data_IF_696679498874
#
_entry.id   IF_696679498874
#
_cell.length_a   1.000
_cell.length_b   1.000
_cell.length_c   1.000
_cell.angle_alpha   90.00
_cell.angle_beta   90.00
_cell.angle_gamma   90.00
#
_symmetry.space_group_name_H-M   'P 1'
#
loop_
_entity.id
_entity.type
_entity.pdbx_description
1 polymer ?
2 non-polymer ?
3 water ?
#
# COMPACT_ATOMS: atom_id res chain seq x y z
N UNK A 6 -9.77 -10.67 -12.68
CA UNK A 6 -10.45 -9.39 -12.74
C UNK A 6 -10.17 -8.50 -11.55
N UNK A 7 -9.60 -9.09 -10.50
CA UNK A 7 -9.27 -8.39 -9.27
C UNK A 7 -7.79 -8.03 -9.25
N UNK A 8 -7.44 -7.11 -8.36
CA UNK A 8 -6.04 -6.71 -8.17
C UNK A 8 -5.90 -6.12 -6.78
N UNK A 9 -4.73 -6.35 -6.17
CA UNK A 9 -4.44 -5.91 -4.81
C UNK A 9 -3.20 -5.03 -4.83
N UNK A 10 -3.23 -3.97 -4.03
CA UNK A 10 -2.05 -3.14 -3.82
C UNK A 10 -1.75 -3.04 -2.34
N UNK A 11 -0.47 -3.14 -2.01
CA UNK A 11 -0.03 -3.23 -0.61
C UNK A 11 1.10 -2.24 -0.38
N UNK A 12 0.84 -1.20 0.41
CA UNK A 12 1.89 -0.38 1.03
C UNK A 12 2.28 -1.09 2.32
N UNK A 13 3.39 -1.81 2.33
CA UNK A 13 3.79 -2.68 3.40
C UNK A 13 4.27 -2.09 4.72
N UNK A 14 4.50 -0.82 4.75
CA UNK A 14 4.98 -0.16 5.91
C UNK A 14 3.95 0.15 6.95
N UNK A 15 4.42 0.53 8.10
CA UNK A 15 3.62 0.97 9.18
C UNK A 15 3.15 2.30 8.66
N UNK A 16 1.87 2.50 8.66
CA UNK A 16 1.36 3.69 8.09
C UNK A 16 0.92 3.31 6.72
N UNK A 17 1.09 2.07 6.30
CA UNK A 17 0.65 1.66 4.99
C UNK A 17 -0.77 1.15 4.98
N UNK A 18 -1.12 0.47 3.89
CA UNK A 18 -2.49 0.02 3.67
C UNK A 18 -2.49 -1.06 2.60
N UNK A 19 -3.60 -1.77 2.51
CA UNK A 19 -3.84 -2.73 1.45
C UNK A 19 -5.13 -2.35 0.74
N UNK A 20 -5.09 -2.31 -0.59
CA UNK A 20 -6.22 -1.93 -1.40
C UNK A 20 -6.65 -3.09 -2.29
N UNK A 21 -7.95 -3.18 -2.56
CA UNK A 21 -8.52 -4.20 -3.43
C UNK A 21 -9.38 -3.52 -4.48
N UNK A 22 -9.04 -3.74 -5.75
CA UNK A 22 -9.85 -3.26 -6.87
C UNK A 22 -10.63 -4.45 -7.45
N UNK A 23 -11.94 -4.31 -7.52
CA UNK A 23 -12.80 -5.35 -8.03
C UNK A 23 -13.17 -5.08 -9.48
N UNK A 24 -13.55 -6.12 -10.24
CA UNK A 24 -13.87 -5.91 -11.65
C UNK A 24 -15.10 -5.05 -11.88
N UNK A 25 -16.00 -4.94 -10.91
CA UNK A 25 -17.17 -4.08 -11.09
C UNK A 25 -16.86 -2.61 -10.85
N UNK A 26 -15.58 -2.24 -10.72
CA UNK A 26 -15.17 -0.87 -10.55
C UNK A 26 -15.02 -0.41 -9.12
N UNK A 27 -15.66 -1.09 -8.16
CA UNK A 27 -15.56 -0.70 -6.78
C UNK A 27 -14.16 -0.97 -6.23
N UNK A 28 -13.87 -0.35 -5.09
CA UNK A 28 -12.56 -0.49 -4.45
C UNK A 28 -12.72 -0.50 -2.95
N UNK A 29 -11.69 -1.00 -2.27
CA UNK A 29 -11.61 -0.99 -0.82
C UNK A 29 -10.17 -0.73 -0.41
N UNK A 30 -9.98 -0.22 0.80
CA UNK A 30 -8.65 0.02 1.34
C UNK A 30 -8.71 -0.11 2.86
N UNK A 31 -7.73 -0.80 3.42
CA UNK A 31 -7.67 -1.07 4.86
C UNK A 31 -6.32 -0.61 5.39
N UNK A 32 -6.33 0.07 6.53
CA UNK A 32 -5.08 0.46 7.17
C UNK A 32 -4.35 -0.77 7.71
N UNK A 33 -3.03 -0.74 7.61
CA UNK A 33 -2.23 -1.82 8.14
C UNK A 33 -2.39 -1.92 9.66
N UNK A 34 -2.75 -3.08 10.20
CA UNK A 34 -2.84 -3.20 11.65
C UNK A 34 -1.45 -3.23 12.27
N UNK A 35 -1.34 -2.68 13.47
CA UNK A 35 -0.06 -2.62 14.15
C UNK A 35 -0.23 -2.83 15.65
N UNK A 36 0.88 -3.14 16.29
CA UNK A 36 1.00 -3.17 17.74
C UNK A 36 2.16 -2.26 18.13
N UNK A 37 2.34 -2.10 19.44
CA UNK A 37 3.48 -1.38 19.99
C UNK A 37 4.51 -2.37 20.49
N UNK A 38 5.78 -1.99 20.39
CA UNK A 38 6.88 -2.77 20.93
C UNK A 38 7.94 -1.81 21.46
N UNK A 39 8.54 -2.17 22.59
CA UNK A 39 9.60 -1.39 23.21
C UNK A 39 10.93 -2.02 22.83
N UNK A 40 11.69 -1.35 21.96
CA UNK A 40 12.99 -1.82 21.52
C UNK A 40 14.04 -0.84 22.05
N UNK A 41 14.93 -1.34 22.92
CA UNK A 41 15.98 -0.54 23.53
C UNK A 41 15.40 0.71 24.19
N UNK A 42 14.37 0.50 24.99
CA UNK A 42 13.66 1.52 25.76
C UNK A 42 12.96 2.56 24.89
N UNK A 43 12.85 2.32 23.59
CA UNK A 43 12.17 3.25 22.67
C UNK A 43 10.89 2.58 22.19
N UNK A 44 9.81 3.34 22.18
CA UNK A 44 8.51 2.82 21.75
C UNK A 44 8.47 2.81 20.23
N UNK A 45 8.27 1.61 19.65
CA UNK A 45 8.16 1.44 18.22
C UNK A 45 6.79 0.85 17.88
N UNK A 46 6.43 0.96 16.61
CA UNK A 46 5.27 0.25 16.09
C UNK A 46 5.75 -0.98 15.32
N UNK A 47 4.86 -1.97 15.23
CA UNK A 47 5.18 -3.21 14.55
C UNK A 47 3.91 -3.81 13.99
N UNK A 48 3.97 -4.29 12.76
CA UNK A 48 2.78 -4.81 12.08
C UNK A 48 2.16 -5.95 12.88
N UNK A 49 0.83 -6.04 12.80
CA UNK A 49 0.06 -7.04 13.51
C UNK A 49 -0.13 -8.23 12.58
N UNK A 50 0.67 -9.29 12.79
CA UNK A 50 0.68 -10.43 11.87
C UNK A 50 -0.69 -11.08 11.78
N UNK A 51 -1.29 -11.39 12.93
CA UNK A 51 -2.56 -12.10 12.94
C UNK A 51 -3.67 -11.29 12.27
N UNK A 52 -3.73 -9.99 12.56
CA UNK A 52 -4.77 -9.15 11.97
C UNK A 52 -4.58 -9.00 10.46
N UNK A 53 -3.32 -8.97 10.00
CA UNK A 53 -3.06 -8.91 8.56
C UNK A 53 -3.57 -10.17 7.88
N UNK A 54 -3.21 -11.33 8.43
CA UNK A 54 -3.60 -12.61 7.83
C UNK A 54 -5.12 -12.75 7.81
N UNK A 55 -5.77 -12.47 8.96
CA UNK A 55 -7.22 -12.56 9.01
C UNK A 55 -7.87 -11.58 8.04
N UNK A 56 -7.28 -10.39 7.88
CA UNK A 56 -7.77 -9.45 6.88
C UNK A 56 -7.68 -10.06 5.48
N UNK A 57 -6.55 -10.69 5.17
CA UNK A 57 -6.38 -11.31 3.86
C UNK A 57 -7.37 -12.45 3.65
N UNK A 58 -7.59 -13.26 4.70
CA UNK A 58 -8.54 -14.37 4.58
C UNK A 58 -9.98 -13.91 4.48
N UNK A 59 -10.27 -12.64 4.78
CA UNK A 59 -11.60 -12.09 4.67
C UNK A 59 -11.86 -11.30 3.42
N UNK A 60 -10.89 -11.19 2.52
CA UNK A 60 -11.09 -10.44 1.28
C UNK A 60 -11.96 -11.24 0.32
N UNK A 61 -12.70 -10.52 -0.52
CA UNK A 61 -13.48 -11.14 -1.58
C UNK A 61 -12.67 -11.43 -2.83
N UNK A 62 -11.37 -11.18 -2.80
CA UNK A 62 -10.53 -11.46 -3.96
C UNK A 62 -10.31 -12.96 -4.10
N UNK A 63 -10.58 -13.55 -5.26
CA UNK A 63 -10.43 -15.00 -5.41
C UNK A 63 -8.97 -15.40 -5.30
N UNK A 64 -8.69 -16.66 -4.97
CA UNK A 64 -7.30 -17.12 -4.93
C UNK A 64 -6.62 -16.95 -6.27
N UNK A 65 -5.33 -16.61 -6.24
CA UNK A 65 -4.58 -16.33 -7.44
C UNK A 65 -4.52 -14.87 -7.82
N UNK A 66 -5.28 -14.01 -7.15
CA UNK A 66 -5.24 -12.57 -7.43
C UNK A 66 -3.84 -12.03 -7.19
N UNK A 67 -3.35 -11.23 -8.13
CA UNK A 67 -2.02 -10.67 -8.05
C UNK A 67 -2.00 -9.48 -7.09
N UNK A 68 -1.00 -9.47 -6.20
CA UNK A 68 -0.83 -8.39 -5.23
C UNK A 68 0.43 -7.61 -5.59
N UNK A 69 0.25 -6.32 -5.89
CA UNK A 69 1.36 -5.45 -6.23
C UNK A 69 1.80 -4.71 -4.96
N UNK A 70 3.03 -4.97 -4.53
CA UNK A 70 3.55 -4.47 -3.26
C UNK A 70 4.78 -3.61 -3.52
N UNK A 71 4.90 -2.52 -2.77
CA UNK A 71 6.07 -1.66 -2.91
C UNK A 71 7.26 -2.29 -2.20
N UNK A 72 8.36 -2.45 -2.94
CA UNK A 72 9.64 -2.86 -2.37
C UNK A 72 10.48 -1.59 -2.26
N UNK A 73 10.57 -1.05 -1.05
CA UNK A 73 11.08 0.29 -0.81
C UNK A 73 12.40 0.25 -0.05
N UNK A 74 12.84 1.43 0.37
CA UNK A 74 14.07 1.65 1.11
C UNK A 74 13.91 2.92 1.92
N UNK A 75 14.06 2.87 3.25
CA UNK A 75 13.80 4.02 4.11
C UNK A 75 14.76 5.18 3.88
N UNK A 77 18.24 6.33 3.37
CA UNK A 77 19.28 5.76 4.23
C UNK A 77 19.65 6.69 5.39
N UNK A 78 18.66 7.31 6.04
CA UNK A 78 18.91 8.28 7.11
C UNK A 78 18.42 7.84 8.47
N UNK A 79 17.94 6.59 8.63
CA UNK A 79 17.66 6.06 9.97
C UNK A 79 18.43 4.79 10.30
N UNK A 80 19.09 4.17 9.33
CA UNK A 80 20.12 3.19 9.62
C UNK A 80 19.60 1.93 10.30
N UNK A 81 20.42 1.39 11.21
CA UNK A 81 20.15 0.11 11.85
C UNK A 81 18.79 0.10 12.52
N UNK A 82 18.11 -1.06 12.45
CA UNK A 82 16.77 -1.25 13.01
C UNK A 82 15.74 -0.35 12.33
N UNK A 83 16.17 0.40 11.31
CA UNK A 83 15.26 1.11 10.44
C UNK A 83 15.15 0.34 9.13
N UNK A 84 16.22 -0.38 8.80
CA UNK A 84 16.18 -1.34 7.70
C UNK A 84 15.72 -2.71 8.15
N UNK A 85 16.01 -3.09 9.39
CA UNK A 85 15.39 -4.28 9.95
C UNK A 85 13.88 -4.17 9.94
N UNK A 86 13.36 -2.98 10.29
CA UNK A 86 11.92 -2.77 10.26
C UNK A 86 11.38 -2.82 8.84
N UNK A 87 12.13 -2.25 7.88
CA UNK A 87 11.68 -2.24 6.49
C UNK A 87 11.65 -3.65 5.92
N UNK A 88 12.71 -4.42 6.15
CA UNK A 88 12.70 -5.82 5.71
C UNK A 88 11.68 -6.66 6.45
N UNK A 89 11.50 -6.40 7.75
CA UNK A 89 10.54 -7.17 8.53
C UNK A 89 9.12 -6.97 7.99
N UNK A 90 8.70 -5.71 7.84
CA UNK A 90 7.37 -5.44 7.31
C UNK A 90 7.21 -6.00 5.91
N UNK A 91 8.27 -5.94 5.10
CA UNK A 91 8.19 -6.45 3.74
C UNK A 91 8.11 -7.98 3.72
N UNK A 92 8.96 -8.64 4.51
CA UNK A 92 8.89 -10.09 4.60
C UNK A 92 7.59 -10.58 5.23
N UNK A 93 7.07 -9.83 6.20
CA UNK A 93 5.79 -10.19 6.79
C UNK A 93 4.68 -10.17 5.75
N UNK A 94 4.67 -9.15 4.89
CA UNK A 94 3.57 -9.01 3.94
C UNK A 94 3.66 -10.04 2.82
N UNK A 95 4.84 -10.26 2.25
CA UNK A 95 4.96 -11.19 1.13
C UNK A 95 4.62 -12.61 1.57
N UNK A 96 4.96 -12.95 2.81
CA UNK A 96 4.62 -14.29 3.31
C UNK A 96 3.12 -14.40 3.59
N UNK A 97 2.51 -13.35 4.14
CA UNK A 97 1.07 -13.37 4.39
C UNK A 97 0.28 -13.43 3.09
N UNK A 98 0.80 -12.82 2.03
CA UNK A 98 0.11 -12.85 0.75
C UNK A 98 0.24 -14.19 0.05
N UNK A 99 1.45 -14.75 0.02
CA UNK A 99 1.66 -16.05 -0.61
C UNK A 99 0.89 -17.14 0.13
N UNK A 100 0.77 -17.02 1.45
CA UNK A 100 0.05 -18.01 2.23
C UNK A 100 -1.46 -17.89 2.09
N UNK A 101 -1.97 -16.73 1.68
CA UNK A 101 -3.39 -16.53 1.47
C UNK A 101 -3.83 -16.88 0.05
N UNK A 102 -2.93 -17.40 -0.78
CA UNK A 102 -3.25 -17.79 -2.13
C UNK A 102 -3.07 -16.71 -3.17
N UNK A 103 -2.41 -15.60 -2.83
CA UNK A 103 -2.22 -14.49 -3.74
C UNK A 103 -0.83 -14.53 -4.35
N UNK A 104 -0.73 -14.09 -5.60
CA UNK A 104 0.56 -13.97 -6.27
C UNK A 104 1.11 -12.56 -6.09
N UNK A 105 2.41 -12.47 -5.89
CA UNK A 105 3.06 -11.23 -5.45
C UNK A 105 3.95 -10.72 -6.58
N UNK A 106 3.83 -9.42 -6.87
CA UNK A 106 4.69 -8.76 -7.84
C UNK A 106 5.26 -7.51 -7.18
N UNK A 107 6.55 -7.49 -6.84
CA UNK A 107 7.14 -6.30 -6.22
C UNK A 107 7.32 -5.18 -7.24
N UNK A 108 7.06 -3.95 -6.79
CA UNK A 108 7.17 -2.76 -7.63
C UNK A 108 8.03 -1.74 -6.91
N UNK A 109 9.02 -1.20 -7.62
CA UNK A 109 9.87 -0.15 -7.06
C UNK A 109 9.06 1.11 -6.83
N UNK A 110 9.41 1.84 -5.76
CA UNK A 110 8.74 3.10 -5.46
C UNK A 110 8.91 4.09 -6.60
N UNK A 111 10.09 4.09 -7.23
CA UNK A 111 10.31 4.95 -8.40
C UNK A 111 9.37 4.58 -9.53
N UNK A 112 9.04 3.30 -9.68
CA UNK A 112 8.29 2.84 -10.84
C UNK A 112 6.86 3.37 -10.81
N UNK A 113 6.11 3.10 -9.73
CA UNK A 113 4.72 3.52 -9.69
C UNK A 113 4.59 5.04 -9.54
N UNK A 114 5.57 5.69 -8.89
CA UNK A 114 5.53 7.14 -8.80
C UNK A 114 5.77 7.78 -10.16
N UNK A 115 6.71 7.25 -10.94
CA UNK A 115 6.97 7.79 -12.26
C UNK A 115 5.79 7.58 -13.20
N UNK A 116 5.05 6.48 -13.03
CA UNK A 116 3.90 6.22 -13.89
C UNK A 116 2.81 7.25 -13.67
N UNK A 117 2.57 7.64 -12.41
CA UNK A 117 1.58 8.65 -12.08
C UNK A 117 2.19 10.04 -11.96
N UNK A 118 3.41 10.24 -12.42
CA UNK A 118 4.02 11.56 -12.47
C UNK A 118 4.26 12.18 -11.11
N UNK A 119 4.76 11.39 -10.15
CA UNK A 119 5.00 11.86 -8.80
C UNK A 119 6.46 11.74 -8.38
N UNK A 120 7.34 11.31 -9.30
CA UNK A 120 8.73 11.02 -8.93
C UNK A 120 9.45 12.25 -8.38
N UNK A 121 9.26 13.41 -9.01
CA UNK A 121 9.90 14.62 -8.54
C UNK A 121 8.86 15.63 -8.07
N UNK A 122 8.05 15.22 -7.09
CA UNK A 122 6.99 16.06 -6.55
C UNK A 122 7.49 16.75 -5.29
N UNK A 123 7.20 18.05 -5.18
CA UNK A 123 7.51 18.77 -3.96
C UNK A 123 6.62 18.33 -2.80
N UNK A 124 5.44 17.79 -3.12
CA UNK A 124 4.48 17.31 -2.13
C UNK A 124 4.08 15.89 -2.52
N UNK A 125 4.98 14.92 -2.33
CA UNK A 125 4.68 13.56 -2.83
C UNK A 125 3.48 12.91 -2.15
N UNK A 126 3.40 12.98 -0.81
CA UNK A 126 2.29 12.34 -0.12
C UNK A 126 0.96 13.04 -0.43
N UNK A 127 0.98 14.36 -0.58
CA UNK A 127 -0.24 15.07 -0.91
C UNK A 127 -0.71 14.75 -2.32
N UNK A 128 0.20 14.75 -3.29
CA UNK A 128 -0.18 14.47 -4.67
C UNK A 128 -0.68 13.04 -4.84
N UNK A 129 -0.13 12.09 -4.09
CA UNK A 129 -0.59 10.70 -4.19
C UNK A 129 -2.04 10.58 -3.76
N UNK A 130 -2.44 11.30 -2.72
CA UNK A 130 -3.83 11.31 -2.30
C UNK A 130 -4.72 11.91 -3.37
N UNK A 131 -4.25 12.99 -4.02
CA UNK A 131 -5.03 13.58 -5.12
C UNK A 131 -5.12 12.62 -6.29
N UNK A 132 -3.99 12.02 -6.69
CA UNK A 132 -4.01 11.07 -7.78
C UNK A 132 -4.92 9.88 -7.47
N UNK A 133 -4.93 9.44 -6.20
CA UNK A 133 -5.76 8.29 -5.83
C UNK A 133 -7.24 8.66 -5.82
N UNK A 134 -7.58 9.87 -5.38
CA UNK A 134 -8.97 10.30 -5.39
C UNK A 134 -9.47 10.63 -6.79
N UNK A 135 -8.57 10.94 -7.73
CA UNK A 135 -8.98 11.14 -9.11
C UNK A 135 -9.33 9.80 -9.75
N UNK A 136 -8.56 8.75 -9.44
CA UNK A 136 -8.86 7.43 -9.96
C UNK A 136 -10.06 6.80 -9.28
N UNK A 137 -10.26 7.07 -7.99
CA UNK A 137 -11.33 6.48 -7.20
C UNK A 137 -12.02 7.57 -6.40
N UNK A 138 -12.91 8.34 -7.03
CA UNK A 138 -13.56 9.44 -6.31
C UNK A 138 -14.40 9.00 -5.13
N UNK A 139 -14.87 7.75 -5.10
CA UNK A 139 -15.63 7.27 -3.95
C UNK A 139 -14.77 7.10 -2.71
N UNK A 140 -13.45 7.11 -2.84
CA UNK A 140 -12.54 7.08 -1.71
C UNK A 140 -12.12 8.48 -1.27
N UNK A 141 -12.79 9.51 -1.77
CA UNK A 141 -12.39 10.88 -1.44
C UNK A 141 -12.49 11.14 0.06
N UNK A 142 -13.51 10.59 0.71
CA UNK A 142 -13.61 10.71 2.16
C UNK A 142 -12.41 10.06 2.84
N UNK A 143 -11.99 8.89 2.37
CA UNK A 143 -10.92 8.14 2.99
C UNK A 143 -9.54 8.67 2.65
N UNK A 144 -9.43 9.73 1.85
CA UNK A 144 -8.15 10.33 1.49
C UNK A 144 -8.05 11.77 1.97
N UNK A 145 -8.85 12.14 2.97
CA UNK A 145 -8.99 13.54 3.35
C UNK A 145 -7.74 14.04 4.09
N UNK A 146 -7.26 13.27 5.05
CA UNK A 146 -6.20 13.70 5.94
C UNK A 146 -4.82 13.40 5.37
N UNK A 147 -3.82 14.12 5.87
CA UNK A 147 -2.45 13.92 5.40
C UNK A 147 -1.94 12.54 5.76
N UNK A 148 -2.44 11.94 6.85
CA UNK A 148 -2.03 10.60 7.23
C UNK A 148 -2.61 9.52 6.32
N UNK A 149 -3.44 9.89 5.34
CA UNK A 149 -4.07 8.92 4.45
C UNK A 149 -3.22 8.62 3.21
N UNK A 150 -1.96 9.06 3.19
CA UNK A 150 -1.10 8.77 2.06
C UNK A 150 -0.75 7.29 1.95
N UNK A 151 -0.80 6.55 3.07
CA UNK A 151 -0.65 5.11 2.98
C UNK A 151 -1.79 4.46 2.19
N UNK A 152 -3.03 4.89 2.46
CA UNK A 152 -4.16 4.41 1.68
C UNK A 152 -4.01 4.77 0.22
N UNK A 153 -3.52 5.98 -0.06
CA UNK A 153 -3.36 6.42 -1.45
C UNK A 153 -2.32 5.59 -2.18
N UNK A 154 -1.19 5.31 -1.53
CA UNK A 154 -0.14 4.53 -2.17
C UNK A 154 -0.63 3.12 -2.51
N UNK A 155 -1.34 2.48 -1.58
CA UNK A 155 -1.87 1.15 -1.85
C UNK A 155 -2.84 1.17 -3.02
N UNK A 156 -3.65 2.23 -3.13
CA UNK A 156 -4.57 2.34 -4.25
C UNK A 156 -3.81 2.55 -5.55
N UNK A 157 -2.78 3.40 -5.54
CA UNK A 157 -1.98 3.61 -6.74
C UNK A 157 -1.19 2.38 -7.13
N UNK A 158 -0.73 1.60 -6.14
CA UNK A 158 -0.04 0.35 -6.44
C UNK A 158 -0.97 -0.62 -7.16
N UNK A 159 -2.23 -0.71 -6.73
CA UNK A 159 -3.19 -1.56 -7.42
C UNK A 159 -3.55 -0.97 -8.78
N UNK A 160 -3.69 0.36 -8.85
CA UNK A 160 -4.05 1.00 -10.11
C UNK A 160 -2.93 0.85 -11.14
N UNK A 161 -1.67 0.92 -10.69
CA UNK A 161 -0.55 0.67 -11.60
C UNK A 161 -0.58 -0.76 -12.10
N UNK A 162 -0.72 -1.73 -11.19
CA UNK A 162 -0.74 -3.13 -11.60
C UNK A 162 -1.90 -3.45 -12.52
N UNK A 163 -3.01 -2.74 -12.39
CA UNK A 163 -4.15 -2.92 -13.27
C UNK A 163 -4.01 -2.16 -14.58
N UNK A 164 -3.13 -1.17 -14.64
CA UNK A 164 -2.94 -0.40 -15.85
C UNK A 164 -3.90 0.76 -16.03
N UNK A 165 -4.54 1.22 -14.95
CA UNK A 165 -5.44 2.36 -15.04
C UNK A 165 -4.68 3.61 -15.44
N UNK A 166 -5.40 4.56 -16.03
CA UNK A 166 -4.82 5.82 -16.46
C UNK A 166 -5.62 6.97 -15.86
N UNK A 167 -4.91 8.04 -15.53
CA UNK A 167 -5.56 9.25 -15.05
C UNK A 167 -6.33 9.90 -16.20
N UNK A 168 -7.61 10.20 -16.03
CA UNK A 168 -8.34 10.90 -17.10
C UNK A 168 -7.77 12.29 -17.32
N UNK A 169 -8.00 12.79 -18.52
CA UNK A 169 -7.61 14.16 -18.83
C UNK A 169 -8.37 15.14 -17.94
N UNK A 170 -7.67 16.16 -17.49
CA UNK A 170 -8.24 17.13 -16.59
C UNK A 170 -7.16 17.76 -15.74
N UNK A 171 -7.60 18.56 -14.78
CA UNK A 171 -6.68 19.28 -13.92
C UNK A 171 -6.11 18.37 -12.85
N UNK A 172 -4.99 18.82 -12.27
CA UNK A 172 -4.40 18.18 -11.12
C UNK A 172 -4.06 19.22 -10.06
#
# INVERSE_FOLDING_TARGET
AHMTNGWVIGVDPDIGGAIAVLSPDGSSQVFDNPFVHIVVSEVIRKRLDTKSIIELLRGLDAPPGTTAYIEKSSPFPTDGKQGWWSTGFSYGLWIASLVASGFSVVPVASQTWKAYFGLMRSETPKDDSRQAASILFPDKDQSLKLKKHHGRAEALLLAAYGKGLVLPSGKFSKTSV
#
